data_IF_659141662745
#
_entry.id   IF_659141662745
#
_cell.length_a   1.000
_cell.length_b   1.000
_cell.length_c   1.000
_cell.angle_alpha   90.00
_cell.angle_beta   90.00
_cell.angle_gamma   90.00
#
_symmetry.space_group_name_H-M   'P 1'
#
loop_
_entity.id
_entity.type
_entity.pdbx_description
1 polymer ?
#
# COMPACT_ATOMS: atom_id res chain seq x y z
N UNK A 1 26.02 26.15 -0.55
CA UNK A 1 25.08 25.04 0.97
C UNK A 1 23.56 26.01 0.62
N UNK A 2 22.82 24.95 -0.04
CA UNK A 2 21.46 25.06 0.13
C UNK A 2 20.65 25.08 1.33
N UNK A 3 20.28 26.33 1.80
CA UNK A 3 19.56 26.07 3.34
C UNK A 3 17.85 25.09 3.04
N UNK A 4 17.57 24.08 3.26
CA UNK A 4 16.16 24.12 3.76
C UNK A 4 15.54 24.54 4.55
N UNK A 5 14.55 24.76 3.87
CA UNK A 5 13.82 25.73 4.61
C UNK A 5 12.97 25.21 6.30
N UNK A 6 13.65 23.70 6.37
CA UNK A 6 12.47 22.78 7.27
C UNK A 6 11.62 21.74 6.51
N UNK A 7 11.31 20.33 6.63
CA UNK A 7 10.51 19.80 6.77
C UNK A 7 9.22 19.80 7.31
N UNK A 8 8.08 19.63 6.33
CA UNK A 8 6.54 19.80 7.58
C UNK A 8 5.83 17.91 7.28
N UNK A 9 5.91 17.53 8.24
CA UNK A 9 5.12 16.29 7.92
C UNK A 9 3.79 16.39 8.06
N UNK A 10 3.23 16.18 6.66
CA UNK A 10 1.88 15.97 6.53
C UNK A 10 1.27 14.90 6.96
N UNK A 11 0.63 15.04 7.78
CA UNK A 11 -0.55 13.52 8.27
C UNK A 11 -1.92 14.02 7.87
N UNK A 12 -2.25 13.15 6.51
CA UNK A 12 -3.42 12.67 5.94
C UNK A 12 -4.72 11.56 6.74
N UNK A 13 -5.30 12.28 8.01
CA UNK A 13 -6.07 11.26 8.43
C UNK A 13 -6.88 11.01 7.21
N UNK A 14 -7.71 10.14 7.17
CA UNK A 14 -9.02 9.72 6.31
C UNK A 14 -9.16 8.81 7.33
N UNK A 15 -10.51 9.34 7.55
CA UNK A 15 -11.75 9.15 8.69
C UNK A 15 -12.76 8.65 7.56
N UNK A 16 -13.08 7.26 7.35
CA UNK A 16 -14.06 6.35 7.01
C UNK A 16 -15.27 6.59 7.87
N UNK A 17 -16.51 7.30 7.56
CA UNK A 17 -17.41 7.49 8.68
C UNK A 17 -18.71 7.16 8.43
N UNK A 18 -19.35 5.90 9.45
CA UNK A 18 -20.22 5.21 9.17
C UNK A 18 -21.49 5.94 8.82
N UNK A 19 -22.70 5.22 9.16
CA UNK A 19 -24.09 6.24 9.43
C UNK A 19 -24.68 6.52 10.67
N UNK A 20 -24.10 5.96 11.45
CA UNK A 20 -24.95 5.79 12.83
C UNK A 20 -23.76 6.42 14.30
N UNK A 21 -22.46 7.02 13.95
CA UNK A 21 -21.84 7.77 14.98
C UNK A 21 -22.46 9.37 14.90
N UNK A 22 -21.97 9.64 16.08
CA UNK A 22 -22.04 11.37 16.23
C UNK A 22 -22.52 12.01 14.80
N UNK A 23 -20.90 12.20 14.56
CA UNK A 23 -20.82 12.83 13.17
C UNK A 23 -20.29 11.79 12.04
N UNK A 24 -21.86 11.14 11.68
CA UNK A 24 -21.73 10.49 10.85
C UNK A 24 -21.56 11.35 8.76
N UNK A 25 -21.91 9.98 7.92
CA UNK A 25 -21.94 11.03 6.54
C UNK A 25 -23.31 11.80 6.12
N UNK A 26 -24.20 11.86 6.87
CA UNK A 26 -25.14 12.56 6.94
C UNK A 26 -25.03 13.96 7.37
N UNK A 27 -24.58 14.12 8.94
CA UNK A 27 -23.39 15.38 9.22
C UNK A 27 -22.46 16.08 8.73
N UNK A 28 -21.64 14.82 7.67
CA UNK A 28 -20.51 15.66 7.29
C UNK A 28 -21.00 16.33 5.26
N UNK A 29 -21.94 15.62 4.97
CA UNK A 29 -22.52 16.34 3.82
C UNK A 29 -22.86 17.58 3.81
N UNK A 30 -23.51 17.62 4.98
CA UNK A 30 -23.99 19.42 5.38
C UNK A 30 -23.19 20.11 5.69
N UNK A 31 -21.88 20.22 6.03
CA UNK A 31 -20.44 20.74 6.59
C UNK A 31 -19.58 20.96 5.37
N UNK A 32 -19.98 19.85 3.82
CA UNK A 32 -19.34 19.92 2.25
C UNK A 32 -20.12 20.93 1.93
N UNK A 33 -21.40 21.15 1.85
CA UNK A 33 -21.98 21.77 1.06
C UNK A 33 -21.79 23.43 0.89
N UNK A 34 -21.09 23.79 1.91
CA UNK A 34 -20.44 25.05 2.12
C UNK A 34 -19.39 25.33 1.17
N UNK A 35 -18.36 24.39 0.77
CA UNK A 35 -17.42 24.96 -0.21
C UNK A 35 -17.97 25.44 -1.63
N UNK A 36 -18.25 27.07 -1.86
CA UNK A 36 -18.15 27.77 -3.13
C UNK A 36 -17.59 26.70 -4.27
N UNK A 37 -18.04 26.26 -5.23
CA UNK A 37 -19.16 25.99 -6.78
C UNK A 37 -20.22 25.85 -7.22
N UNK A 38 -20.62 25.09 -6.80
CA UNK A 38 -22.23 24.15 -7.00
C UNK A 38 -23.26 25.12 -6.82
N UNK A 39 -23.13 26.53 -6.59
CA UNK A 39 -24.42 27.12 -6.54
C UNK A 39 -24.86 27.64 -8.37
N UNK A 40 -24.14 27.24 -9.25
CA UNK A 40 -25.18 28.06 -10.53
C UNK A 40 -25.81 26.91 -10.83
N UNK A 41 -25.96 25.57 -10.32
CA UNK A 41 -27.12 25.19 -10.91
C UNK A 41 -28.50 24.36 -10.06
N UNK A 42 -28.42 25.48 -9.16
CA UNK A 42 -29.74 25.29 -7.83
C UNK A 42 -31.11 26.17 -8.83
N UNK A 43 -30.72 26.89 -9.17
CA UNK A 43 -31.61 28.17 -10.09
C UNK A 43 -32.54 27.16 -10.91
N UNK A 44 -32.17 26.55 -11.78
CA UNK A 44 -32.86 25.80 -12.93
C UNK A 44 -33.48 24.18 -13.11
N UNK A 45 -33.48 23.82 -12.18
CA UNK A 45 -33.82 22.52 -11.55
C UNK A 45 -35.22 22.20 -11.65
N UNK A 46 -36.04 22.33 -12.79
CA UNK A 46 -37.00 21.61 -13.56
C UNK A 46 -37.02 20.50 -13.26
N UNK A 47 -36.02 19.42 -13.54
CA UNK A 47 -35.59 18.03 -13.62
C UNK A 47 -35.04 17.16 -12.15
N UNK A 48 -35.31 17.33 -11.47
CA UNK A 48 -34.99 16.67 -10.16
C UNK A 48 -33.67 16.00 -9.41
N UNK A 49 -33.16 17.34 -9.41
CA UNK A 49 -31.95 17.14 -8.75
C UNK A 49 -32.16 16.48 -7.62
N UNK A 50 -30.20 16.54 -6.71
CA UNK A 50 -30.37 15.93 -5.64
C UNK A 50 -30.69 16.92 -4.52
N UNK A 51 -31.33 17.10 -3.79
CA UNK A 51 -32.26 17.41 -2.58
C UNK A 51 -31.11 17.45 -1.16
N UNK A 52 -30.20 16.69 -1.55
CA UNK A 52 -29.82 16.35 -0.44
C UNK A 52 -29.94 15.24 0.91
N UNK A 53 -29.26 14.81 1.62
CA UNK A 53 -29.45 14.15 2.79
C UNK A 53 -31.28 14.36 3.61
N UNK A 54 -32.24 14.22 2.63
CA UNK A 54 -33.86 14.34 3.41
C UNK A 54 -34.00 13.21 4.75
N UNK A 55 -34.73 13.16 5.16
CA UNK A 55 -34.77 12.33 6.17
C UNK A 55 -35.26 10.84 5.77
N UNK A 56 -36.36 10.68 4.44
CA UNK A 56 -36.16 9.49 3.56
C UNK A 56 -35.18 8.71 2.89
N UNK A 57 -34.18 9.28 2.66
CA UNK A 57 -32.75 9.85 1.85
C UNK A 57 -32.20 8.87 2.49
N UNK A 58 -31.83 9.50 3.99
CA UNK A 58 -31.48 8.95 5.20
C UNK A 58 -31.51 7.21 5.81
N UNK A 59 -33.09 6.92 5.19
CA UNK A 59 -33.75 6.11 6.12
C UNK A 59 -33.14 5.13 4.81
N UNK A 60 -33.58 5.30 3.68
CA UNK A 60 -33.21 4.86 2.40
C UNK A 60 -31.97 4.14 2.89
N UNK A 61 -30.87 4.84 3.01
CA UNK A 61 -29.38 4.85 2.47
C UNK A 61 -28.94 3.87 4.51
N UNK A 62 -29.82 4.15 5.10
CA UNK A 62 -29.65 2.92 6.70
C UNK A 62 -30.27 1.69 6.11
N UNK A 63 -31.45 1.94 5.42
CA UNK A 63 -31.87 0.21 4.87
C UNK A 63 -31.04 -0.56 3.96
N UNK A 64 -30.73 0.36 3.37
CA UNK A 64 -29.71 -0.53 2.09
C UNK A 64 -28.11 -0.41 2.76
N UNK A 65 -27.66 -0.30 4.03
CA UNK A 65 -26.94 -0.32 4.54
C UNK A 65 -26.63 -1.55 5.46
N UNK A 66 -28.21 -1.92 5.79
CA UNK A 66 -28.88 -3.28 6.54
C UNK A 66 -28.94 -4.68 5.33
N UNK A 67 -28.86 -4.70 4.72
CA UNK A 67 -28.90 -5.62 3.90
C UNK A 67 -28.41 -6.69 3.84
N UNK A 68 -28.67 -7.82 3.81
CA UNK A 68 -27.36 -8.87 3.66
C UNK A 68 -26.94 -9.05 2.00
N UNK A 69 -26.01 -8.74 1.97
CA UNK A 69 -25.76 -8.14 -0.01
C UNK A 69 -24.85 -9.59 -0.20
N UNK A 70 -24.64 -10.05 0.77
CA UNK A 70 -23.95 -11.69 0.66
C UNK A 70 -25.46 -12.62 0.36
N UNK A 71 -26.07 -12.85 1.24
CA UNK A 71 -27.28 -13.41 1.22
C UNK A 71 -28.49 -13.37 -0.12
N UNK A 72 -28.29 -11.67 -0.71
CA UNK A 72 -28.80 -11.25 -1.72
C UNK A 72 -27.95 -11.44 -3.26
N UNK A 73 -26.64 -11.18 -3.28
CA UNK A 73 -25.93 -11.19 -4.27
C UNK A 73 -25.04 -11.89 -4.40
N UNK A 74 -24.27 -12.55 -3.40
CA UNK A 74 -23.23 -13.09 -3.43
C UNK A 74 -21.92 -12.34 -2.64
N UNK A 75 -22.24 -10.81 -2.97
CA UNK A 75 -21.55 -10.04 -2.19
C UNK A 75 -20.79 -9.97 -0.98
N UNK A 76 -19.57 -10.72 -0.45
CA UNK A 76 -19.03 -10.82 1.07
C UNK A 76 -18.96 -9.10 0.90
N UNK A 77 -18.87 -8.70 2.28
CA UNK A 77 -18.12 -7.37 2.81
C UNK A 77 -17.07 -7.76 3.01
N UNK A 78 -15.85 -7.73 1.65
CA UNK A 78 -14.19 -7.06 1.55
C UNK A 78 -14.82 -6.42 2.81
N UNK A 79 -14.28 -6.51 4.18
CA UNK A 79 -13.24 -5.66 5.00
C UNK A 79 -12.55 -5.00 4.15
N UNK A 80 -12.81 -3.65 3.73
CA UNK A 80 -11.68 -2.87 3.19
C UNK A 80 -10.70 -2.76 4.14
N UNK A 81 -9.58 -3.99 3.88
CA UNK A 81 -8.70 -4.04 5.30
C UNK A 81 -7.41 -3.21 4.57
N UNK A 82 -8.07 -1.40 4.66
CA UNK A 82 -6.33 -0.76 4.42
C UNK A 82 -5.54 -1.08 5.56
N UNK A 83 -4.22 -1.95 4.90
CA UNK A 83 -2.89 -1.96 5.62
C UNK A 83 -2.86 -1.31 6.97
N UNK A 84 -2.25 -2.02 7.98
CA UNK A 84 -1.86 -1.56 9.11
C UNK A 84 -0.78 -1.01 8.94
N UNK A 85 -0.71 0.84 8.74
CA UNK A 85 0.64 1.49 8.58
C UNK A 85 1.14 1.07 9.82
N UNK A 86 2.77 1.71 9.68
CA UNK A 86 3.97 1.91 10.32
C UNK A 86 3.28 3.21 10.85
N UNK A 87 3.32 3.51 12.93
CA UNK A 87 3.38 4.40 13.10
C UNK A 87 4.70 5.32 12.86
N UNK A 88 5.07 6.27 13.22
CA UNK A 88 6.49 6.89 13.44
C UNK A 88 7.43 6.56 14.22
N UNK A 89 7.41 6.03 15.28
CA UNK A 89 8.31 5.48 16.28
C UNK A 89 8.53 4.10 15.79
N UNK A 90 7.20 3.06 15.24
CA UNK A 90 7.88 1.38 14.46
C UNK A 90 8.21 2.49 12.95
N UNK A 91 8.31 2.77 12.28
CA UNK A 91 9.44 3.43 10.88
C UNK A 91 10.98 3.43 11.69
N UNK A 92 10.53 4.59 12.84
CA UNK A 92 12.21 4.88 13.47
C UNK A 92 13.08 3.68 13.82
N UNK A 93 11.92 2.94 14.71
CA UNK A 93 12.62 1.78 15.38
C UNK A 93 13.47 0.95 14.33
N UNK A 94 12.89 0.57 13.03
CA UNK A 94 13.16 -0.01 11.48
C UNK A 94 14.25 0.63 11.31
N UNK A 95 13.89 2.07 10.56
CA UNK A 95 15.17 2.88 10.39
C UNK A 95 16.85 3.01 11.22
N UNK A 96 16.48 2.51 12.33
CA UNK A 96 17.57 2.21 13.49
C UNK A 96 18.26 0.74 13.34
N UNK A 97 17.72 -0.12 12.67
CA UNK A 97 18.52 -1.28 12.52
C UNK A 97 19.08 -1.49 11.32
N UNK A 98 19.64 -0.12 10.68
CA UNK A 98 20.22 0.36 9.45
C UNK A 98 21.67 0.00 9.99
N UNK A 99 22.75 -0.31 9.49
CA UNK A 99 24.02 -0.44 9.34
C UNK A 99 24.82 1.36 9.58
N UNK A 100 25.48 2.32 10.36
CA UNK A 100 25.78 3.48 10.49
C UNK A 100 26.83 3.86 9.07
N UNK A 101 27.37 2.94 8.55
CA UNK A 101 27.78 3.01 6.77
C UNK A 101 26.89 2.48 5.67
N UNK A 102 25.55 2.50 6.10
CA UNK A 102 24.98 2.44 5.14
C UNK A 102 24.74 3.38 4.06
N UNK A 103 24.84 3.22 2.54
CA UNK A 103 25.09 4.46 1.94
C UNK A 103 23.21 5.41 1.73
N UNK A 104 23.24 6.65 1.61
CA UNK A 104 22.53 6.95 1.17
C UNK A 104 21.56 6.82 0.03
N UNK A 105 21.61 6.44 -0.67
CA UNK A 105 21.15 5.42 -1.30
C UNK A 105 20.24 4.28 -0.90
N UNK A 106 20.68 3.25 -0.47
CA UNK A 106 20.35 1.89 0.61
C UNK A 106 18.95 2.93 1.79
N UNK A 107 19.29 4.01 2.36
CA UNK A 107 19.04 4.44 3.47
C UNK A 107 17.77 5.00 2.57
N UNK A 108 17.77 5.68 1.53
CA UNK A 108 16.34 6.10 1.15
C UNK A 108 15.19 5.00 0.52
N UNK A 109 16.44 3.51 -0.03
CA UNK A 109 15.19 2.70 -0.26
C UNK A 109 14.48 2.34 0.62
N UNK A 110 14.96 1.62 1.64
CA UNK A 110 14.84 0.98 2.91
C UNK A 110 13.48 2.15 3.27
N UNK A 111 13.54 3.79 3.29
CA UNK A 111 12.72 4.59 3.78
C UNK A 111 11.06 4.60 3.02
N UNK A 112 11.58 4.55 2.05
CA UNK A 112 10.73 4.53 0.81
C UNK A 112 9.72 3.19 1.10
N UNK A 113 10.21 1.96 1.15
CA UNK A 113 9.93 0.64 1.11
C UNK A 113 8.78 0.59 2.56
N UNK A 114 9.52 0.93 3.75
CA UNK A 114 8.69 1.44 5.04
C UNK A 114 7.62 1.88 4.95
N UNK A 115 7.84 3.06 4.43
CA UNK A 115 6.97 3.91 4.47
C UNK A 115 5.24 3.60 3.37
N UNK A 116 5.46 2.69 2.82
CA UNK A 116 4.68 1.98 1.64
C UNK A 116 3.82 0.98 2.66
N UNK A 117 4.13 0.11 3.78
CA UNK A 117 4.04 -0.44 4.68
C UNK A 117 2.36 -0.33 4.83
N UNK A 118 0.97 -1.28 4.49
CA UNK A 118 0.25 -1.11 5.04
C UNK A 118 -0.67 0.27 3.57
N UNK A 119 0.26 0.72 2.63
CA UNK A 119 -0.62 1.78 1.86
C UNK A 119 -1.23 1.00 0.68
N UNK A 120 -0.03 0.04 0.37
CA UNK A 120 -1.14 -0.87 -1.22
C UNK A 120 -1.17 -2.29 -0.70
N UNK A 121 -2.37 -2.48 -1.22
CA UNK A 121 -3.14 -3.68 -1.59
C UNK A 121 -2.47 -4.41 -2.27
N UNK A 122 -2.60 -6.02 -1.56
CA UNK A 122 -2.13 -7.11 -2.77
C UNK A 122 -2.72 -7.25 -3.96
N UNK A 123 -2.49 -7.35 -5.13
CA UNK A 123 -3.19 -7.56 -6.40
C UNK A 123 -2.39 -8.48 -7.32
N UNK A 124 -2.78 -9.75 -7.80
CA UNK A 124 -2.05 -10.57 -8.23
C UNK A 124 -1.91 -10.49 -9.46
N UNK A 125 -0.21 -10.01 -10.01
CA UNK A 125 -0.21 -9.04 -11.07
C UNK A 125 -0.01 -7.50 -10.91
N UNK A 126 -0.37 -7.54 -10.08
CA UNK A 126 -0.60 -6.13 -10.07
C UNK A 126 1.06 -5.55 -10.27
N UNK A 127 0.94 -4.28 -11.32
CA UNK A 127 1.92 -3.62 -11.78
C UNK A 127 2.03 -2.15 -11.31
N UNK A 128 2.68 -1.24 -11.01
CA UNK A 128 2.80 -0.11 -11.25
C UNK A 128 2.78 0.92 -12.88
N UNK A 129 2.37 1.87 -12.82
CA UNK A 129 2.10 2.60 -13.95
C UNK A 129 3.34 3.57 -14.21
N UNK A 130 3.74 4.05 -13.02
CA UNK A 130 4.87 5.04 -12.80
C UNK A 130 5.22 5.03 -11.06
N UNK A 131 6.50 5.81 -11.17
CA UNK A 131 7.16 5.83 -9.94
C UNK A 131 6.05 7.01 -8.92
N UNK A 132 6.75 6.84 -7.53
CA UNK A 132 5.68 7.34 -6.42
C UNK A 132 3.69 6.48 -6.19
N UNK A 133 3.41 7.13 -5.31
CA UNK A 133 2.27 7.18 -5.32
C UNK A 133 1.25 7.75 -6.39
N UNK A 134 1.29 9.05 -6.61
CA UNK A 134 0.54 9.72 -7.62
C UNK A 134 0.40 9.29 -8.98
N UNK A 135 -0.46 8.99 -9.50
CA UNK A 135 -1.82 8.46 -10.73
C UNK A 135 -1.32 6.81 -11.03
N UNK A 136 -1.06 5.87 -9.48
CA UNK A 136 -1.21 4.45 -9.99
C UNK A 136 -2.18 4.34 -9.44
N UNK A 137 -3.35 5.06 -8.95
CA UNK A 137 -4.59 4.93 -8.28
C UNK A 137 -4.66 3.43 -7.69
N UNK A 138 -3.51 3.29 -6.64
CA UNK A 138 -3.50 2.42 -5.68
C UNK A 138 -5.38 2.20 -4.81
N UNK A 139 -5.73 0.85 -4.20
CA UNK A 139 -6.85 1.00 -3.95
C UNK A 139 -8.51 1.21 -4.56
N UNK A 140 -8.19 2.08 -5.98
CA UNK A 140 -9.44 1.98 -6.64
C UNK A 140 -10.01 0.55 -7.31
N UNK A 141 -11.29 0.47 -7.63
CA UNK A 141 -12.16 -1.27 -7.76
C UNK A 141 -11.12 -1.15 -9.42
N UNK A 142 -11.10 -2.23 -9.29
CA UNK A 142 -10.42 -3.67 -10.75
C UNK A 142 -11.03 -4.70 -10.89
N UNK A 143 -10.74 -5.28 -11.82
CA UNK A 143 -11.22 -6.38 -12.10
C UNK A 143 -10.45 -7.50 -11.31
N UNK A 144 -11.52 -8.80 -10.56
CA UNK A 144 -11.22 -9.75 -9.95
C UNK A 144 -9.73 -10.09 -10.03
N UNK A 145 -8.20 -10.89 -8.98
CA UNK A 145 -7.20 -11.42 -9.58
C UNK A 145 -8.36 -12.57 -9.29
N UNK A 146 -6.92 -13.66 -9.50
CA UNK A 146 -7.05 -15.08 -9.18
C UNK A 146 -8.07 -15.38 -7.77
N UNK A 147 -7.69 -14.57 -7.03
CA UNK A 147 -8.61 -14.93 -5.52
C UNK A 147 -9.95 -13.98 -4.58
N UNK A 148 -10.38 -13.05 -6.48
CA UNK A 148 -11.61 -12.48 -6.39
C UNK A 148 -10.92 -11.25 -5.73
N UNK A 149 -10.03 -10.66 -5.25
CA UNK A 149 -9.34 -9.44 -4.92
C UNK A 149 -9.61 -8.13 -5.81
N UNK A 150 -10.56 -7.28 -5.48
CA UNK A 150 -10.89 -6.49 -6.55
C UNK A 150 -9.88 -5.03 -5.97
N UNK A 151 -9.37 -4.57 -4.94
CA UNK A 151 -8.60 -3.72 -5.16
C UNK A 151 -7.59 -3.28 -6.17
N UNK A 152 -7.15 -2.41 -7.05
CA UNK A 152 -6.25 -2.16 -7.46
C UNK A 152 -4.83 -1.85 -6.49
N UNK A 153 -3.59 -2.67 -6.96
CA UNK A 153 -2.58 -3.16 -5.87
C UNK A 153 -1.17 -3.45 -6.19
N UNK A 154 -0.58 -4.05 -5.55
CA UNK A 154 0.98 -4.55 -6.55
C UNK A 154 1.14 -6.03 -6.29
N UNK A 155 1.39 -7.10 -6.75
CA UNK A 155 2.44 -8.11 -6.27
C UNK A 155 3.37 -8.03 -5.94
N UNK A 156 4.46 -9.17 -5.38
CA UNK A 156 5.16 -8.90 -4.72
C UNK A 156 6.28 -8.74 -5.54
N UNK A 157 6.29 -9.28 -6.61
CA UNK A 157 7.38 -8.75 -8.07
C UNK A 157 7.21 -7.11 -8.08
N UNK A 158 5.83 -6.65 -8.17
CA UNK A 158 5.22 -5.14 -8.36
C UNK A 158 6.17 -4.25 -7.90
N UNK A 159 5.78 -4.43 -6.57
CA UNK A 159 5.71 -4.32 -5.09
C UNK A 159 7.76 -3.44 -4.88
N UNK A 160 8.23 -4.51 -5.76
CA UNK A 160 10.02 -4.32 -5.75
C UNK A 160 10.46 -3.22 -6.83
N UNK A 161 9.85 -3.59 -7.94
CA UNK A 161 10.32 -2.75 -8.94
C UNK A 161 9.78 -1.52 -8.83
N UNK A 162 8.19 -1.19 -8.63
CA UNK A 162 7.79 -0.03 -7.58
C UNK A 162 8.67 0.68 -6.84
N UNK A 163 9.08 -0.14 -6.01
CA UNK A 163 9.38 0.70 -4.70
C UNK A 163 11.62 1.28 -5.48
N UNK A 164 12.32 0.55 -5.84
CA UNK A 164 13.15 0.58 -6.51
C UNK A 164 13.09 1.98 -7.96
N UNK A 165 12.01 1.97 -8.26
CA UNK A 165 11.77 3.01 -9.08
C UNK A 165 11.33 3.89 -8.71
N UNK A 166 10.35 3.98 -7.98
CA UNK A 166 10.20 5.51 -6.67
C UNK A 166 11.45 5.90 -6.02
N UNK A 167 12.22 5.16 -5.06
CA UNK A 167 12.89 5.23 -4.68
C UNK A 167 14.55 6.07 -5.35
N UNK A 168 14.66 5.45 -6.44
CA UNK A 168 15.80 5.31 -6.95
C UNK A 168 15.75 5.86 -8.20
N UNK A 169 14.74 5.68 -9.34
CA UNK A 169 14.32 6.49 -10.60
C UNK A 169 14.26 5.35 -11.61
N UNK A 170 14.54 4.22 -11.51
CA UNK A 170 14.76 2.86 -11.74
C UNK A 170 14.20 1.75 -11.48
N UNK A 171 13.62 1.07 -12.47
CA UNK A 171 12.85 -0.10 -11.56
C UNK A 171 14.04 -1.23 -12.01
N UNK A 172 14.06 -2.63 -11.48
CA UNK A 172 14.96 -3.16 -11.50
C UNK A 172 14.89 -3.95 -12.70
N UNK A 173 13.59 -5.04 -12.99
CA UNK A 173 13.28 -5.45 -14.40
C UNK A 173 12.38 -5.37 -14.62
N UNK A 174 12.01 -5.63 -16.11
CA UNK A 174 10.58 -5.83 -16.73
C UNK A 174 10.09 -7.15 -16.75
N UNK A 175 9.58 -7.75 -15.71
CA UNK A 175 8.95 -8.92 -15.27
C UNK A 175 8.74 -9.44 -14.15
N UNK A 176 8.39 -10.46 -13.43
CA UNK A 176 7.80 -11.09 -12.57
C UNK A 176 8.87 -11.37 -12.07
N UNK A 177 8.81 -12.42 -10.49
CA UNK A 177 9.44 -12.81 -9.76
C UNK A 177 10.93 -13.59 -10.02
N UNK A 178 10.51 -14.41 -11.67
CA UNK A 178 11.77 -15.09 -12.43
C UNK A 178 12.74 -14.17 -12.86
N UNK A 179 12.18 -12.76 -13.06
CA UNK A 179 13.13 -11.92 -13.72
C UNK A 179 13.89 -11.16 -12.56
N UNK A 180 13.46 -10.92 -11.27
CA UNK A 180 13.86 -10.14 -10.37
C UNK A 180 15.58 -11.59 -9.72
N UNK A 181 14.91 -12.80 -9.81
CA UNK A 181 15.89 -14.05 -9.46
C UNK A 181 16.92 -13.70 -10.40
N UNK A 182 17.64 -13.46 -11.42
CA UNK A 182 18.52 -13.13 -12.24
C UNK A 182 18.80 -11.59 -12.44
N UNK A 183 18.68 -10.92 -11.37
CA UNK A 183 18.75 -9.31 -11.82
C UNK A 183 19.61 -8.94 -10.92
N UNK A 184 20.48 -7.63 -10.92
CA UNK A 184 21.59 -7.41 -10.37
C UNK A 184 22.66 -8.69 -10.35
N UNK A 185 23.66 -8.29 -9.28
CA UNK A 185 24.85 -9.16 -8.74
C UNK A 185 24.03 -10.32 -7.93
N UNK A 186 24.65 -11.59 -8.35
CA UNK A 186 24.13 -12.49 -7.37
C UNK A 186 25.68 -12.40 -6.20
N UNK A 187 25.07 -12.71 -4.90
CA UNK A 187 25.62 -12.50 -3.19
C UNK A 187 25.17 -13.56 -2.76
N UNK A 188 26.12 -14.31 -1.94
CA UNK A 188 25.53 -15.27 -0.74
C UNK A 188 24.92 -14.77 0.22
N UNK A 189 24.26 -15.20 0.77
CA UNK A 189 23.22 -15.29 2.02
C UNK A 189 24.41 -14.24 3.06
N UNK A 190 24.98 -14.71 3.95
CA UNK A 190 26.20 -13.93 4.45
C UNK A 190 26.51 -12.38 4.28
N UNK A 191 26.42 -11.98 3.09
CA UNK A 191 26.59 -10.59 2.61
C UNK A 191 25.36 -10.09 2.36
N UNK A 192 24.13 -9.97 2.12
CA UNK A 192 22.72 -9.68 2.74
C UNK A 192 23.26 -8.61 3.17
N UNK A 193 22.92 -7.40 2.21
CA UNK A 193 22.50 -5.69 3.45
C UNK A 193 21.61 -5.36 3.27
N UNK A 194 20.96 -4.44 3.64
CA UNK A 194 19.61 -3.51 3.44
C UNK A 194 19.56 -3.22 2.13
N UNK A 195 18.05 -3.05 1.82
CA UNK A 195 18.16 -3.50 0.54
C UNK A 195 18.20 -4.43 -0.45
N UNK A 196 18.79 -5.45 -0.29
CA UNK A 196 18.94 -6.62 -1.32
C UNK A 196 18.07 -7.05 -1.19
N UNK A 197 17.36 -8.19 -2.30
CA UNK A 197 16.31 -9.16 -2.56
C UNK A 197 16.40 -11.03 -2.25
N UNK A 198 15.66 -11.17 -1.83
CA UNK A 198 15.61 -12.49 -1.50
C UNK A 198 14.17 -12.70 -2.18
N UNK A 199 14.87 -13.71 -3.13
CA UNK A 199 13.70 -14.35 -3.93
C UNK A 199 13.88 -16.11 -4.14
N UNK A 200 12.30 -16.70 -4.38
CA UNK A 200 12.30 -17.81 -4.78
C UNK A 200 11.45 -17.83 -5.79
N UNK A 201 12.00 -18.37 -6.86
CA UNK A 201 10.77 -18.30 -8.20
C UNK A 201 10.38 -19.65 -8.22
N UNK A 202 9.31 -20.02 -9.48
CA UNK A 202 8.57 -20.83 -9.71
C UNK A 202 7.00 -20.99 -8.98
N UNK A 203 6.39 -22.11 -8.51
CA UNK A 203 5.19 -21.89 -8.50
C UNK A 203 4.45 -21.85 -7.02
N UNK A 204 5.58 -21.36 -6.01
CA UNK A 204 5.85 -20.58 -4.99
C UNK A 204 6.45 -19.15 -4.94
N UNK A 205 6.30 -18.62 -6.30
CA UNK A 205 7.32 -17.59 -6.71
C UNK A 205 6.90 -16.47 -5.33
N UNK A 206 7.77 -15.78 -4.60
CA UNK A 206 8.24 -14.88 -3.78
C UNK A 206 9.47 -13.43 -3.70
N UNK A 207 9.11 -13.12 -3.48
CA UNK A 207 10.59 -11.82 -3.19
C UNK A 207 9.95 -10.96 -2.06
N UNK A 208 11.13 -10.48 -1.28
CA UNK A 208 10.73 -9.90 -0.55
C UNK A 208 12.20 -8.76 -0.17
N UNK A 209 12.41 -7.80 0.33
CA UNK A 209 13.45 -6.79 0.47
C UNK A 209 13.87 -7.41 2.18
N UNK A 210 15.40 -7.38 1.57
CA UNK A 210 15.67 -7.78 3.12
C UNK A 210 16.18 -6.45 4.39
N UNK A 211 15.69 -5.97 5.40
CA UNK A 211 15.98 -5.06 6.12
C UNK A 211 17.16 -5.68 7.37
N UNK A 212 17.13 -6.30 7.79
CA UNK A 212 18.50 -7.00 8.25
C UNK A 212 18.15 -8.23 9.00
N UNK A 213 18.87 -8.81 10.04
CA UNK A 213 18.69 -9.83 11.15
C UNK A 213 17.84 -9.71 12.39
N UNK A 214 16.96 -10.40 13.11
CA UNK A 214 17.04 -10.55 13.69
C UNK A 214 17.74 -10.76 15.27
N UNK A 215 17.83 -10.37 15.97
CA UNK A 215 19.08 -10.46 17.04
C UNK A 215 18.66 -11.44 17.96
N UNK A 216 17.50 -11.61 18.28
CA UNK A 216 16.52 -12.41 19.08
C UNK A 216 16.33 -13.92 18.50
N UNK A 217 16.05 -14.47 17.29
CA UNK A 217 15.60 -15.65 16.39
C UNK A 217 16.40 -15.86 15.40
N UNK A 218 17.40 -14.66 15.07
CA UNK A 218 18.34 -14.89 13.92
C UNK A 218 17.57 -14.72 12.51
N UNK A 219 16.47 -14.44 12.85
CA UNK A 219 15.46 -14.82 11.46
C UNK A 219 15.75 -13.58 10.43
N UNK A 220 15.39 -13.39 9.30
CA UNK A 220 15.64 -12.20 8.40
C UNK A 220 14.31 -11.68 8.52
N UNK A 221 14.62 -10.48 8.82
CA UNK A 221 13.81 -8.84 8.63
C UNK A 221 13.80 -8.47 7.60
N UNK A 222 12.22 -8.74 7.05
CA UNK A 222 12.44 -8.48 5.52
C UNK A 222 10.78 -7.63 5.56
N UNK A 223 10.52 -6.89 4.33
CA UNK A 223 9.69 -6.00 3.66
C UNK A 223 9.11 -6.61 2.51
N UNK A 224 7.90 -6.40 2.53
CA UNK A 224 7.69 -7.40 1.20
C UNK A 224 5.71 -6.79 1.08
N UNK A 225 5.27 -6.86 -0.34
CA UNK A 225 4.03 -7.38 -0.90
C UNK A 225 3.57 -8.55 -0.12
N UNK A 226 2.53 -8.79 0.84
CA UNK A 226 2.38 -10.47 0.53
C UNK A 226 0.25 -10.47 0.63
N UNK A 227 0.10 -11.94 -0.26
CA UNK A 227 -1.01 -12.18 -0.51
C UNK A 227 -1.67 -13.09 0.73
N UNK A 228 -0.52 -12.99 2.21
CA UNK A 228 -1.20 -13.86 2.92
C UNK A 228 -2.19 -12.77 3.94
N UNK A 229 -2.14 -13.02 5.45
CA UNK A 229 -2.38 -12.52 6.41
C UNK A 229 -2.35 -10.86 6.24
N UNK A 230 -1.90 -10.09 6.01
CA UNK A 230 -1.74 -8.84 5.71
C UNK A 230 -2.39 -8.32 4.36
N UNK A 231 -2.94 -8.87 3.61
CA UNK A 231 -3.05 -8.66 2.20
C UNK A 231 -2.57 -7.12 1.88
N UNK A 232 -1.51 -6.63 1.58
CA UNK A 232 -0.49 -5.23 1.60
C UNK A 232 0.85 -5.51 1.78
N UNK A 233 1.34 -4.33 2.01
CA UNK A 233 2.97 -4.62 2.16
C UNK A 233 3.19 -4.53 3.86
N UNK A 234 3.74 -5.32 4.10
CA UNK A 234 4.05 -5.82 5.66
C UNK A 234 5.98 -5.56 6.12
N UNK A 235 6.09 -5.57 7.18
CA UNK A 235 7.61 -6.43 7.91
C UNK A 235 7.29 -7.45 9.01
N UNK A 236 7.91 -8.58 8.12
CA UNK A 236 7.53 -10.12 8.80
C UNK A 236 9.07 -10.48 8.89
N UNK A 237 9.10 -11.49 10.32
CA UNK A 237 9.96 -12.59 10.09
C UNK A 237 9.73 -13.46 9.41
N UNK A 238 10.96 -13.84 8.47
CA UNK A 238 11.04 -14.60 7.70
C UNK A 238 12.22 -16.04 8.11
N UNK A 239 12.19 -17.09 8.07
CA UNK A 239 13.08 -18.20 8.19
C UNK A 239 12.44 -19.32 7.29
N UNK A 240 12.37 -18.80 6.29
CA UNK A 240 11.82 -19.45 4.56
C UNK A 240 13.25 -19.58 4.07
N UNK A 241 13.60 -20.77 2.82
CA UNK A 241 14.91 -20.81 2.51
C UNK A 241 14.37 -19.93 1.40
N UNK A 242 15.15 -18.99 0.84
CA UNK A 242 15.79 -18.02 -0.18
C UNK A 242 16.57 -18.87 -1.34
N UNK A 243 16.20 -18.63 -2.27
CA UNK A 243 17.30 -19.66 -3.42
C UNK A 243 18.18 -18.54 -4.08
N UNK A 244 17.69 -17.39 -4.16
CA UNK A 244 18.56 -16.18 -4.54
C UNK A 244 18.49 -15.18 -3.92
N UNK A 245 20.14 -14.67 -3.26
CA UNK A 245 19.65 -13.26 -2.94
C UNK A 245 20.76 -12.76 -4.24
N UNK A 246 19.89 -11.18 -4.06
CA UNK A 246 20.29 -9.84 -5.55
C UNK A 246 20.74 -8.77 -4.73
N UNK A 247 21.53 -8.24 -4.94
CA UNK A 247 22.21 -7.04 -4.55
C UNK A 247 22.23 -6.45 -5.84
N UNK A 248 20.69 -5.01 -5.62
CA UNK A 248 20.65 -4.12 -6.81
C UNK A 248 21.60 -2.78 -6.73
N UNK A 249 21.13 -2.38 -5.45
CA UNK A 249 22.17 -1.42 -5.50
C UNK A 249 23.75 -1.55 -4.88
N UNK A 250 24.61 -1.31 -5.75
CA UNK A 250 25.98 -1.46 -4.71
C UNK A 250 26.32 -0.45 -3.27
#
# INVERSE_FOLDING_TARGET
MSICPGHVDVVVTITITGLNEQKNLFSLAASIQETEEEKTDSANNENGGWTGWTEERQAAARRLASLDWEAKYGLKSEEMSFGKTLTKQELEAHMALLPEDISPERRKLIAFALDSVGKIPYHFGGKASRPGYAGNQFFSVTEPDQMGRTLKGLDCSGWINWVYWSALGTPVARGGTSSLASSGTEIPREELKPGDIAVVPGDEAHVVMFLGWDPATGKMICIHESAGRANNVTVSLSDRAWTHYRRIVE
#
